data_IF_904088085912
#
_entry.id   IF_904088085912
#
_cell.length_a   1.000
_cell.length_b   1.000
_cell.length_c   1.000
_cell.angle_alpha   90.00
_cell.angle_beta   90.00
_cell.angle_gamma   90.00
#
_symmetry.space_group_name_H-M   'P 1'
#
loop_
_entity.id
_entity.type
_entity.pdbx_description
1 polymer ?
#
# COMPACT_ATOMS: atom_id res chain seq x y z
N UNK A 1 -7.51 -16.60 -11.38
CA UNK A 1 -6.10 -15.93 -10.31
C UNK A 1 -6.75 -16.47 -8.88
N UNK A 2 -5.97 -17.29 -8.01
CA UNK A 2 -6.10 -16.73 -6.33
C UNK A 2 -5.62 -15.85 -5.67
N UNK A 3 -6.39 -14.94 -4.74
CA UNK A 3 -5.01 -14.33 -3.99
C UNK A 3 -3.75 -14.47 -3.87
N UNK A 4 -3.17 -15.92 -3.34
CA UNK A 4 -2.11 -16.03 -3.66
C UNK A 4 -0.99 -16.29 -4.47
N UNK A 5 -1.35 -16.26 -5.73
CA UNK A 5 -0.95 -16.37 -6.83
C UNK A 5 -0.75 -15.17 -7.71
N UNK A 6 -1.89 -14.20 -7.25
CA UNK A 6 -2.07 -12.98 -7.77
C UNK A 6 -0.84 -11.98 -6.79
N UNK A 7 -0.51 -12.42 -5.24
CA UNK A 7 0.68 -12.13 -4.27
C UNK A 7 1.71 -12.31 -5.11
N UNK A 8 2.15 -13.39 -5.38
CA UNK A 8 2.93 -13.76 -5.98
C UNK A 8 3.59 -12.69 -7.04
N UNK A 9 2.57 -12.58 -8.03
CA UNK A 9 2.43 -11.74 -9.21
C UNK A 9 2.68 -10.13 -8.79
N UNK A 10 2.06 -9.80 -8.08
CA UNK A 10 2.27 -8.72 -7.52
C UNK A 10 3.71 -8.22 -6.49
N UNK A 11 4.22 -9.20 -5.72
CA UNK A 11 5.57 -9.00 -5.28
C UNK A 11 6.49 -9.17 -6.65
N UNK A 12 6.12 -9.18 -7.56
CA UNK A 12 7.36 -9.45 -8.95
C UNK A 12 7.14 -7.86 -9.65
N UNK A 13 6.25 -6.78 -9.31
CA UNK A 13 6.30 -5.49 -9.36
C UNK A 13 6.89 -5.00 -8.26
N UNK A 14 7.76 -5.63 -6.87
CA UNK A 14 8.06 -5.12 -6.07
C UNK A 14 9.00 -4.99 -5.73
N UNK A 15 9.87 -5.79 -6.71
CA UNK A 15 11.27 -6.12 -6.40
C UNK A 15 12.16 -5.48 -5.67
N UNK A 16 12.03 -3.95 -5.80
CA UNK A 16 13.13 -3.20 -5.41
C UNK A 16 12.72 -2.79 -3.59
N UNK A 17 13.61 -2.95 -3.06
CA UNK A 17 13.97 -2.91 -1.06
C UNK A 17 12.92 -1.06 -0.83
N UNK A 18 13.59 0.21 -1.63
CA UNK A 18 13.33 1.41 -1.65
C UNK A 18 11.59 1.22 -2.21
N UNK A 19 10.79 0.61 -2.98
CA UNK A 19 9.38 0.73 -3.58
C UNK A 19 8.85 0.39 -2.38
N UNK A 20 9.28 -1.06 -1.94
CA UNK A 20 8.29 -1.80 -0.68
C UNK A 20 8.46 -0.83 0.62
N UNK A 21 9.11 -0.55 0.94
CA UNK A 21 9.62 0.63 1.86
C UNK A 21 9.00 1.56 1.80
N UNK A 22 8.61 2.59 0.86
CA UNK A 22 7.53 3.48 0.77
C UNK A 22 5.95 3.17 0.40
N UNK A 23 6.01 1.94 -0.28
CA UNK A 23 4.63 1.33 0.02
C UNK A 23 4.21 1.49 2.00
N UNK A 24 5.16 0.65 2.52
CA UNK A 24 5.16 0.43 3.81
C UNK A 24 4.91 1.68 4.79
N UNK A 25 5.70 2.49 4.62
CA UNK A 25 5.57 4.35 4.75
C UNK A 25 4.04 4.67 4.43
N UNK A 26 4.12 4.55 3.00
CA UNK A 26 2.45 5.01 3.26
C UNK A 26 1.45 3.95 4.08
N UNK A 27 1.31 2.92 3.97
CA UNK A 27 0.41 2.54 4.91
C UNK A 27 0.94 2.73 6.31
N UNK A 28 1.80 2.95 7.29
CA UNK A 28 1.86 3.53 8.38
C UNK A 28 1.00 5.08 8.69
N UNK A 29 1.44 5.91 7.16
CA UNK A 29 0.98 7.39 7.54
C UNK A 29 -0.37 7.15 7.30
N UNK A 30 -0.71 5.97 7.12
CA UNK A 30 -2.74 5.88 6.47
C UNK A 30 -3.02 5.65 7.71
N UNK A 31 -2.49 4.85 8.73
CA UNK A 31 -2.66 4.31 10.08
C UNK A 31 -2.54 5.46 11.23
N UNK A 32 -1.10 6.44 10.99
CA UNK A 32 -1.05 7.23 11.02
C UNK A 32 -2.55 8.84 11.47
N UNK A 33 -2.83 8.77 9.67
CA UNK A 33 -4.09 9.67 9.98
C UNK A 33 -5.73 9.09 10.57
N UNK A 34 -5.65 7.72 10.44
CA UNK A 34 -6.56 7.11 10.87
C UNK A 34 -7.11 7.43 12.58
N UNK A 35 -5.62 7.14 13.18
CA UNK A 35 -5.45 7.70 14.62
C UNK A 35 -5.76 8.82 14.57
N UNK A 36 -5.18 10.07 13.44
CA UNK A 36 -6.02 11.53 13.73
C UNK A 36 -7.02 11.60 13.66
N UNK A 37 -7.76 11.15 12.76
CA UNK A 37 -9.23 11.47 12.82
C UNK A 37 -10.16 10.58 14.22
N UNK A 38 -9.98 9.65 14.48
CA UNK A 38 -10.71 9.14 15.27
C UNK A 38 -10.02 9.67 17.03
N UNK A 39 -8.76 10.11 16.98
CA UNK A 39 -8.26 10.52 18.02
C UNK A 39 -8.94 12.17 18.29
N UNK A 40 -9.54 13.14 17.48
CA UNK A 40 -9.64 13.99 17.15
C UNK A 40 -11.34 14.12 16.91
N UNK A 41 -11.31 13.09 16.82
CA UNK A 41 -13.48 12.95 16.68
C UNK A 41 -13.36 13.87 15.01
N UNK A 42 -12.92 13.69 13.94
CA UNK A 42 -13.31 14.44 13.09
C UNK A 42 -14.26 14.27 12.19
N UNK A 43 -15.04 14.90 11.39
CA UNK A 43 -16.19 14.61 10.95
C UNK A 43 -16.14 13.16 9.60
N UNK A 44 -16.84 12.92 9.22
CA UNK A 44 -17.19 11.16 8.28
C UNK A 44 -16.19 12.22 6.68
N UNK A 45 -16.36 13.18 6.54
CA UNK A 45 -15.59 13.58 5.23
C UNK A 45 -14.03 13.50 5.71
N UNK A 46 -13.48 13.44 6.66
CA UNK A 46 -12.41 13.46 6.85
C UNK A 46 -11.56 11.75 6.91
N UNK A 47 -12.76 10.89 6.80
CA UNK A 47 -12.46 9.84 6.41
C UNK A 47 -12.78 9.51 4.89
N UNK A 48 -13.07 10.15 4.03
CA UNK A 48 -13.01 9.72 2.70
C UNK A 48 -11.73 10.20 1.74
N UNK A 49 -10.85 10.31 2.91
CA UNK A 49 -9.49 10.42 2.50
C UNK A 49 -8.04 9.75 2.99
N UNK A 50 -8.69 8.49 3.83
CA UNK A 50 -7.90 7.22 4.04
C UNK A 50 -7.82 6.73 2.80
N UNK A 51 -8.31 5.75 1.91
CA UNK A 51 -7.53 5.50 1.22
C UNK A 51 -6.57 5.63 -0.19
N UNK A 52 -6.73 7.32 0.14
CA UNK A 52 -5.50 8.26 -1.23
C UNK A 52 -4.37 8.30 -0.22
N UNK A 53 -3.87 8.06 0.99
CA UNK A 53 -2.86 8.21 1.81
C UNK A 53 -1.90 7.95 1.08
N UNK A 54 -1.77 6.50 1.15
CA UNK A 54 -1.00 5.41 0.65
C UNK A 54 -0.52 5.78 -0.92
N UNK A 55 -1.01 6.71 -2.08
CA UNK A 55 -1.05 6.30 -2.93
C UNK A 55 0.43 7.36 -3.60
N UNK A 56 0.47 8.56 -2.75
CA UNK A 56 2.22 9.30 -3.21
C UNK A 56 3.09 8.37 -2.35
N UNK A 57 2.87 8.01 -1.85
CA UNK A 57 4.27 7.14 -1.71
C UNK A 57 4.28 5.74 -2.56
N UNK A 58 3.61 4.88 -2.58
CA UNK A 58 3.64 4.09 -3.19
C UNK A 58 3.78 4.09 -4.70
N UNK A 59 2.94 5.18 -5.31
CA UNK A 59 3.38 5.80 -6.74
C UNK A 59 4.55 6.45 -7.07
N UNK A 60 5.02 7.22 -6.29
CA UNK A 60 6.48 7.46 -6.18
C UNK A 60 7.60 6.16 -5.87
N UNK A 61 7.44 5.02 -5.45
CA UNK A 61 8.21 4.06 -5.37
C UNK A 61 8.17 3.52 -6.99
N UNK A 62 7.23 2.99 -7.50
CA UNK A 62 6.95 2.36 -8.66
C UNK A 62 7.41 3.64 -10.14
N UNK A 63 7.23 5.01 -9.67
CA UNK A 63 8.02 5.97 -11.10
C UNK A 63 9.06 6.15 -10.78
N UNK A 64 9.96 6.04 -9.36
CA UNK A 64 11.32 6.21 -9.04
C UNK A 64 12.31 4.97 -9.30
N UNK A 65 11.78 3.64 -8.94
CA UNK A 65 12.58 2.92 -8.55
C UNK A 65 11.96 1.55 -9.48
N UNK A 66 10.60 1.02 -9.29
CA UNK A 66 10.39 -0.16 -10.76
C UNK A 66 10.34 0.42 -11.68
N UNK A 67 9.93 1.67 -11.91
CA UNK A 67 9.71 2.01 -13.37
C UNK A 67 8.46 1.15 -14.47
N UNK A 68 7.81 0.55 -13.05
CA UNK A 68 6.46 -0.24 -13.95
C UNK A 68 4.95 0.13 -13.67
N UNK A 69 4.38 -0.20 -14.16
CA UNK A 69 2.62 0.26 -14.15
C UNK A 69 2.46 -0.39 -12.49
N UNK A 70 1.79 0.54 -11.63
CA UNK A 70 0.81 -0.32 -10.66
C UNK A 70 0.35 -1.12 -10.41
N UNK A 71 0.22 -2.34 -9.75
CA UNK A 71 -1.23 -3.48 -9.76
C UNK A 71 -2.09 -3.32 -9.49
N UNK A 72 -2.64 -1.49 -8.92
CA UNK A 72 -3.90 -1.27 -8.28
C UNK A 72 -4.94 -0.70 -10.04
N UNK A 73 -3.88 -0.76 -11.10
CA UNK A 73 -5.16 -0.86 -12.52
C UNK A 73 -5.33 -1.27 -13.15
N UNK A 74 -5.26 -2.45 -12.64
CA UNK A 74 -5.39 -4.29 -12.96
C UNK A 74 -6.26 -4.41 -12.09
N UNK A 75 -6.25 -4.36 -11.33
CA UNK A 75 -7.10 -4.84 -9.91
C UNK A 75 -7.24 -4.21 -8.45
N UNK A 76 -7.57 -3.41 -8.55
CA UNK A 76 -7.87 -2.16 -7.54
C UNK A 76 -7.75 -2.74 -6.53
N UNK A 77 -8.87 -3.76 -5.97
CA UNK A 77 -9.07 -4.57 -4.38
C UNK A 77 -8.18 -5.53 -4.28
N UNK A 78 -7.63 -6.51 -5.15
CA UNK A 78 -6.71 -7.50 -4.96
C UNK A 78 -5.58 -6.76 -4.81
N UNK A 79 -5.51 -5.32 -5.34
CA UNK A 79 -3.84 -4.61 -5.52
C UNK A 79 -4.06 -4.14 -3.94
N UNK A 80 -4.98 -4.01 -3.41
CA UNK A 80 -4.74 -3.21 -1.94
C UNK A 80 -4.86 -4.50 -0.88
N UNK A 81 -5.46 -5.48 -0.77
CA UNK A 81 -5.08 -6.83 -0.40
C UNK A 81 -3.65 -7.10 -0.25
N UNK A 82 -3.18 -7.38 -1.05
CA UNK A 82 -1.85 -7.58 -1.44
C UNK A 82 -0.97 -6.61 -0.74
N UNK A 83 -1.04 -5.46 -1.25
CA UNK A 83 -0.48 -4.33 -0.24
C UNK A 83 -0.23 -4.49 1.09
N UNK A 84 -1.34 -4.69 1.90
CA UNK A 84 -2.26 -4.67 3.38
C UNK A 84 -0.94 -6.57 3.71
N UNK A 85 -1.24 -7.89 2.85
CA UNK A 85 -0.31 -8.70 3.25
C UNK A 85 1.43 -8.53 3.29
N UNK A 86 1.74 -8.00 2.08
CA UNK A 86 3.33 -7.38 1.55
C UNK A 86 3.58 -6.19 3.02
N UNK A 87 2.92 -5.22 3.30
CA UNK A 87 2.88 -4.63 5.15
C UNK A 87 3.18 -5.97 5.82
N UNK A 88 2.55 -6.60 5.99
CA UNK A 88 2.44 -7.61 7.41
C UNK A 88 3.61 -8.87 7.42
N UNK A 89 3.68 -9.18 6.03
CA UNK A 89 4.97 -9.90 5.65
C UNK A 89 6.28 -9.10 5.96
N UNK A 90 6.64 -7.92 5.96
CA UNK A 90 7.87 -6.99 6.18
C UNK A 90 7.89 -6.86 7.49
N UNK A 91 6.83 -6.26 8.51
CA UNK A 91 6.54 -6.90 9.56
C UNK A 91 7.00 -7.90 10.69
N UNK A 92 6.58 -8.75 9.79
CA UNK A 92 7.31 -10.36 10.28
C UNK A 92 8.74 -10.79 9.52
N UNK A 93 9.46 -9.76 8.82
CA UNK A 93 10.49 -10.74 8.33
C UNK A 93 10.32 -11.58 7.07
N UNK A 94 9.53 -11.92 6.44
CA UNK A 94 9.36 -12.40 5.77
C UNK A 94 9.16 -12.69 4.45
N UNK A 95 9.75 -11.31 4.01
CA UNK A 95 9.83 -11.01 2.60
C UNK A 95 11.22 -10.69 2.21
#
# INVERSE_FOLDING_TARGET
MTLDEYYKEYLTLHKNKWNRRLHFLGQLMTIAYLCVIIGFNMNIFAYVLLPFIVYPFAWSGHFFFEKNKPAAFSDPIKAKLCDWIMFRDMLLGRL
#
